data_IF_493772285047
#
_entry.id   IF_493772285047
#
_cell.length_a   1.000
_cell.length_b   1.000
_cell.length_c   1.000
_cell.angle_alpha   90.00
_cell.angle_beta   90.00
_cell.angle_gamma   90.00
#
_symmetry.space_group_name_H-M   'P 1'
#
loop_
_entity.id
_entity.type
_entity.pdbx_description
1 polymer ?
#
# COMPACT_ATOMS: atom_id res chain seq x y z
N UNK A 1 -63.44 -39.28 -22.38
CA UNK A 1 -63.66 -38.23 -22.12
C UNK A 1 -63.17 -38.11 -20.84
N UNK A 2 -61.69 -37.12 -21.05
CA UNK A 2 -60.99 -36.19 -19.51
C UNK A 2 -60.75 -37.49 -18.05
N UNK A 3 -59.25 -37.27 -17.97
CA UNK A 3 -58.61 -35.65 -17.84
C UNK A 3 -57.83 -36.25 -16.52
N UNK A 4 -56.33 -36.32 -16.36
CA UNK A 4 -55.54 -35.99 -15.39
C UNK A 4 -55.51 -35.97 -14.01
N UNK A 5 -54.03 -36.54 -13.32
CA UNK A 5 -52.77 -36.16 -13.45
C UNK A 5 -52.07 -37.19 -12.68
N UNK A 6 -51.02 -37.07 -12.53
CA UNK A 6 -49.61 -37.71 -11.92
C UNK A 6 -49.54 -36.25 -10.91
N UNK A 7 -49.20 -36.56 -10.12
CA UNK A 7 -48.40 -35.10 -9.00
C UNK A 7 -47.11 -36.47 -8.63
N UNK A 8 -46.07 -36.10 -9.40
CA UNK A 8 -44.45 -36.08 -8.70
C UNK A 8 -44.47 -34.61 -8.88
N UNK A 9 -44.11 -35.00 -7.15
CA UNK A 9 -43.35 -33.53 -6.49
C UNK A 9 -42.16 -33.73 -6.43
N UNK A 10 -41.53 -33.24 -7.50
CA UNK A 10 -39.95 -33.01 -7.61
C UNK A 10 -39.71 -31.75 -6.64
N UNK A 11 -38.73 -31.86 -5.93
CA UNK A 11 -38.46 -30.86 -4.91
C UNK A 11 -36.84 -30.59 -5.72
N UNK A 12 -36.80 -28.94 -5.88
CA UNK A 12 -35.87 -28.55 -6.45
C UNK A 12 -35.33 -27.82 -5.21
N UNK A 13 -34.38 -28.40 -4.95
CA UNK A 13 -33.48 -27.92 -4.27
C UNK A 13 -32.86 -27.02 -4.77
N UNK A 14 -33.32 -25.38 -4.39
CA UNK A 14 -32.26 -24.48 -4.62
C UNK A 14 -30.84 -24.55 -3.82
N UNK A 15 -30.25 -24.20 -4.38
CA UNK A 15 -29.00 -24.03 -3.92
C UNK A 15 -28.15 -22.77 -4.47
N UNK A 16 -28.79 -21.90 -3.42
CA UNK A 16 -28.12 -20.44 -3.66
C UNK A 16 -26.87 -20.31 -3.62
N UNK A 17 -26.40 -20.25 -4.62
CA UNK A 17 -24.73 -19.60 -4.66
C UNK A 17 -24.03 -19.09 -4.35
N UNK A 18 -23.39 -19.00 -3.42
CA UNK A 18 -22.77 -17.80 -2.45
C UNK A 18 -22.35 -17.09 -3.92
N UNK A 19 -22.81 -15.70 -4.22
CA UNK A 19 -22.02 -14.22 -4.70
C UNK A 19 -20.74 -14.44 -3.95
N UNK A 20 -20.34 -15.05 -4.39
CA UNK A 20 -18.35 -14.37 -4.32
C UNK A 20 -18.09 -13.36 -4.77
N UNK A 21 -18.05 -12.46 -3.32
CA UNK A 21 -17.56 -10.85 -3.63
C UNK A 21 -16.29 -11.20 -4.40
N UNK A 22 -15.76 -10.56 -5.65
CA UNK A 22 -14.32 -10.22 -6.50
C UNK A 22 -13.69 -9.84 -5.04
N UNK A 23 -13.14 -10.73 -4.24
CA UNK A 23 -11.62 -9.97 -3.93
C UNK A 23 -10.86 -10.18 -4.97
N UNK A 24 -10.76 -8.67 -5.16
CA UNK A 24 -9.48 -8.21 -5.88
C UNK A 24 -8.20 -8.57 -5.61
N UNK A 25 -7.97 -9.96 -6.90
CA UNK A 25 -6.91 -10.68 -7.12
C UNK A 25 -5.96 -9.86 -7.43
N UNK A 26 -4.70 -9.58 -6.22
CA UNK A 26 -3.78 -9.24 -6.47
C UNK A 26 -2.66 -10.26 -7.17
N UNK A 27 -2.16 -9.97 -8.24
CA UNK A 27 -1.71 -10.56 -9.01
C UNK A 27 -0.29 -10.34 -8.77
N UNK A 28 0.92 -11.35 -7.96
CA UNK A 28 2.22 -10.94 -7.83
C UNK A 28 2.87 -11.47 -8.57
N UNK A 29 4.00 -10.74 -9.10
CA UNK A 29 4.98 -10.92 -10.15
C UNK A 29 6.44 -11.39 -9.42
N UNK A 30 6.74 -12.39 -8.87
CA UNK A 30 8.08 -12.43 -8.26
C UNK A 30 9.25 -12.86 -9.74
N UNK A 31 9.68 -11.81 -9.93
CA UNK A 31 10.80 -11.37 -10.83
C UNK A 31 12.09 -11.77 -10.28
N UNK A 32 12.68 -13.06 -9.73
CA UNK A 32 13.62 -13.34 -8.39
C UNK A 32 12.52 -13.21 -7.15
N UNK A 33 13.40 -12.84 -6.11
CA UNK A 33 13.29 -13.02 -4.56
C UNK A 33 12.09 -11.60 -4.34
N UNK A 34 11.94 -11.21 -5.11
CA UNK A 34 12.09 -9.62 -5.04
C UNK A 34 9.76 -9.13 -5.44
N UNK A 35 9.51 -8.37 -5.29
CA UNK A 35 7.71 -7.76 -5.43
C UNK A 35 7.85 -7.05 -6.31
N UNK A 36 6.57 -7.21 -7.26
CA UNK A 36 5.86 -6.03 -8.06
C UNK A 36 4.22 -6.28 -7.76
N UNK A 37 4.12 -5.34 -7.78
CA UNK A 37 2.27 -4.91 -8.25
C UNK A 37 2.37 -5.18 -9.49
N UNK A 38 1.18 -6.24 -9.92
CA UNK A 38 0.65 -6.36 -10.99
C UNK A 38 -1.03 -5.91 -10.91
N UNK A 39 -1.33 -5.07 -11.29
CA UNK A 39 -2.42 -3.94 -11.64
C UNK A 39 -3.02 -4.19 -12.95
N UNK A 40 -4.32 -4.65 -13.70
CA UNK A 40 -4.64 -4.21 -14.57
C UNK A 40 -5.59 -3.39 -14.32
N UNK A 41 -6.07 -2.54 -13.22
CA UNK A 41 -6.70 -1.83 -12.60
C UNK A 41 -5.80 -0.77 -12.60
N UNK A 42 -6.49 0.16 -12.38
CA UNK A 42 -5.99 2.03 -13.20
C UNK A 42 -5.29 2.11 -11.40
N UNK A 43 -4.31 3.21 -12.10
CA UNK A 43 -3.38 2.98 -10.58
C UNK A 43 -3.88 3.92 -9.47
N UNK A 44 -3.92 4.11 -8.03
CA UNK A 44 -4.26 4.36 -7.16
C UNK A 44 -4.54 5.85 -7.18
N UNK A 45 -5.81 6.56 -6.96
CA UNK A 45 -5.70 7.84 -7.43
C UNK A 45 -4.87 8.70 -5.84
N UNK A 46 -4.58 7.80 -5.28
CA UNK A 46 -3.83 8.28 -3.77
C UNK A 46 -2.71 7.77 -3.93
N UNK A 47 -1.53 8.65 -3.44
CA UNK A 47 -0.21 7.79 -3.02
C UNK A 47 -0.27 7.03 -1.76
N UNK A 48 -1.01 7.62 -0.85
CA UNK A 48 -0.79 6.95 0.60
C UNK A 48 -1.14 5.10 0.49
N UNK A 49 -2.76 5.64 -0.33
CA UNK A 49 -3.25 4.06 -0.69
C UNK A 49 -2.21 3.09 -1.73
N UNK A 50 -1.04 3.70 -2.11
CA UNK A 50 -0.47 3.06 -3.40
C UNK A 50 0.41 2.41 -2.11
N UNK A 51 1.30 3.54 -1.66
CA UNK A 51 1.99 2.18 -0.52
C UNK A 51 1.79 1.43 0.08
N UNK A 52 0.37 1.74 0.94
CA UNK A 52 -0.05 0.52 1.85
C UNK A 52 -0.56 -0.76 0.70
N UNK A 53 -0.61 -0.44 -0.40
CA UNK A 53 -0.88 -1.97 -1.19
C UNK A 53 0.48 -2.49 -1.69
N UNK A 54 1.50 -1.44 -1.84
CA UNK A 54 2.74 -2.77 -1.76
C UNK A 54 3.13 -3.12 -0.92
N UNK A 55 2.91 -2.37 0.72
CA UNK A 55 3.57 -3.02 1.89
C UNK A 55 2.91 -4.07 2.24
N UNK A 56 1.13 -3.82 2.08
CA UNK A 56 0.64 -5.40 1.99
C UNK A 56 0.61 -6.68 1.72
N UNK A 57 1.84 -6.61 0.99
CA UNK A 57 2.54 -7.76 -0.52
C UNK A 57 4.15 -8.04 0.76
N UNK A 58 4.38 -7.36 1.85
CA UNK A 58 5.77 -7.63 2.64
C UNK A 58 5.29 -8.88 3.96
N UNK A 59 6.34 -9.26 4.61
CA UNK A 59 6.30 -10.12 5.65
C UNK A 59 5.76 -9.48 6.93
N UNK A 60 4.73 -9.53 7.90
CA UNK A 60 4.15 -8.19 9.02
C UNK A 60 5.21 -8.09 9.83
N UNK A 61 5.92 -8.44 9.97
CA UNK A 61 7.51 -7.74 10.33
C UNK A 61 8.17 -6.35 9.37
N UNK A 62 7.88 -6.81 7.97
CA UNK A 62 8.49 -5.68 7.92
C UNK A 62 7.44 -4.58 7.07
N UNK A 63 6.03 -4.54 7.42
CA UNK A 63 5.13 -3.73 7.67
C UNK A 63 5.08 -3.06 8.42
N UNK A 64 5.04 -3.68 9.48
CA UNK A 64 5.41 -2.72 11.07
C UNK A 64 6.32 -2.01 11.20
N UNK A 65 7.41 -2.54 10.23
CA UNK A 65 8.76 -1.71 10.28
C UNK A 65 8.58 -0.16 9.62
N UNK A 66 8.22 -0.36 8.45
CA UNK A 66 8.00 0.72 7.51
C UNK A 66 7.02 1.76 7.73
N UNK A 67 5.53 1.28 8.23
CA UNK A 67 4.56 2.14 8.89
C UNK A 67 4.92 2.45 10.93
N UNK A 68 6.26 1.74 11.09
CA UNK A 68 6.71 2.93 11.88
C UNK A 68 7.81 3.58 11.81
N UNK A 69 8.51 3.98 10.59
CA UNK A 69 9.22 4.88 9.96
C UNK A 69 8.66 5.90 9.33
N UNK A 70 7.24 5.59 8.41
CA UNK A 70 6.43 6.36 7.96
C UNK A 70 5.36 7.22 9.25
N UNK A 71 5.25 6.48 10.31
CA UNK A 71 4.49 7.17 11.25
C UNK A 71 5.34 8.88 11.89
N UNK A 72 6.96 8.12 12.20
CA UNK A 72 8.14 9.10 12.22
C UNK A 72 7.97 10.54 11.48
N UNK A 73 8.02 9.65 9.84
CA UNK A 73 8.59 11.23 9.15
C UNK A 73 7.03 11.83 9.34
N UNK A 74 6.14 11.35 9.39
CA UNK A 74 4.95 12.29 9.21
C UNK A 74 4.83 12.97 10.58
N UNK A 75 5.19 12.53 12.38
CA UNK A 75 5.43 13.37 13.31
C UNK A 75 6.58 14.36 12.81
N UNK A 76 7.61 14.68 12.50
CA UNK A 76 8.78 15.41 11.72
C UNK A 76 8.47 16.04 10.50
N UNK A 77 7.56 16.06 9.73
CA UNK A 77 6.87 17.16 8.88
C UNK A 77 6.40 17.67 9.62
N UNK A 78 5.55 17.93 10.47
CA UNK A 78 4.94 18.29 11.46
C UNK A 78 5.50 19.13 12.21
N UNK A 79 6.66 18.85 12.58
CA UNK A 79 7.41 19.35 13.80
C UNK A 79 8.39 20.38 12.83
N UNK A 80 8.43 20.29 11.24
CA UNK A 80 8.95 21.30 10.58
C UNK A 80 8.24 22.30 10.01
N UNK A 81 7.14 22.48 9.75
CA UNK A 81 6.34 23.40 9.87
C UNK A 81 6.32 24.02 10.86
N UNK A 82 6.28 23.57 12.18
CA UNK A 82 6.38 24.64 13.26
C UNK A 82 7.90 25.56 13.17
N UNK A 83 8.97 24.64 13.00
CA UNK A 83 10.36 25.24 13.27
C UNK A 83 10.59 26.30 12.11
N UNK A 84 9.74 26.02 10.87
CA UNK A 84 10.30 26.71 9.82
C UNK A 84 9.25 28.01 9.55
N UNK A 85 8.36 27.96 10.85
CA UNK A 85 7.31 29.10 10.72
C UNK A 85 7.71 30.18 12.24
N UNK A 86 8.80 29.88 12.85
CA UNK A 86 9.98 30.20 14.06
C UNK A 86 11.12 30.66 13.45
N UNK A 87 11.55 30.25 12.39
CA UNK A 87 12.78 30.57 12.00
C UNK A 87 13.94 29.77 12.41
N UNK A 88 13.54 28.69 13.28
CA UNK A 88 14.39 27.63 14.39
C UNK A 88 15.28 27.24 13.07
N UNK A 89 16.35 27.70 12.45
CA UNK A 89 17.45 26.83 11.51
C UNK A 89 17.82 25.85 12.58
N UNK A 90 18.20 26.01 13.69
CA UNK A 90 18.80 24.64 14.69
C UNK A 90 17.80 23.59 14.75
N UNK A 91 16.61 23.53 15.03
CA UNK A 91 15.40 22.70 14.70
C UNK A 91 15.07 22.39 13.88
N UNK A 92 15.17 22.91 12.73
CA UNK A 92 15.25 22.75 11.10
C UNK A 92 15.65 21.42 10.77
N UNK A 93 17.34 21.85 11.02
CA UNK A 93 18.70 20.70 10.39
C UNK A 93 18.55 19.70 11.91
N UNK A 94 18.21 19.58 12.67
CA UNK A 94 17.94 18.00 13.72
C UNK A 94 17.11 17.93 12.71
N UNK A 95 15.56 18.38 12.34
CA UNK A 95 14.07 17.59 11.79
C UNK A 95 14.91 16.87 10.35
N UNK A 96 15.33 17.54 9.96
CA UNK A 96 16.02 17.21 8.15
C UNK A 96 16.88 16.34 8.00
N UNK A 97 17.95 15.89 9.62
CA UNK A 97 19.05 14.57 9.56
C UNK A 97 17.84 13.86 9.89
N UNK A 98 17.05 13.80 10.66
CA UNK A 98 16.07 12.74 11.11
C UNK A 98 15.09 11.94 9.98
N UNK A 99 14.77 12.78 9.15
CA UNK A 99 14.02 12.66 8.35
C UNK A 99 14.40 12.22 6.93
N UNK A 100 16.16 12.50 6.93
CA UNK A 100 16.43 11.68 5.95
C UNK A 100 17.57 10.34 6.29
N UNK A 101 17.41 10.19 8.15
CA UNK A 101 17.96 8.65 8.15
C UNK A 101 16.75 7.85 8.10
N UNK A 102 15.84 8.11 8.50
CA UNK A 102 14.36 7.48 8.43
C UNK A 102 13.87 6.96 6.80
N UNK A 103 14.19 8.05 5.40
CA UNK A 103 14.33 7.93 4.63
C UNK A 103 14.87 7.08 4.15
N UNK A 104 16.24 7.44 4.17
CA UNK A 104 17.65 6.20 3.94
C UNK A 104 16.95 4.71 4.01
N UNK A 105 16.57 4.25 5.32
CA UNK A 105 16.20 3.35 6.05
C UNK A 105 14.81 2.95 5.02
N UNK A 106 13.88 3.57 4.56
CA UNK A 106 12.92 3.26 4.14
C UNK A 106 13.30 3.05 2.57
N UNK A 107 14.14 3.04 2.42
CA UNK A 107 15.19 3.05 0.75
C UNK A 107 15.72 1.77 0.83
N UNK A 108 15.99 1.44 2.01
CA UNK A 108 16.89 0.13 1.86
C UNK A 108 16.07 -1.08 1.79
N UNK A 109 14.85 -0.93 2.77
CA UNK A 109 14.01 -1.74 2.47
C UNK A 109 13.33 -2.14 1.20
N UNK A 110 12.87 -1.30 0.50
CA UNK A 110 12.46 -1.12 -0.66
C UNK A 110 13.43 -1.67 -1.96
N UNK A 111 14.79 -1.22 -1.78
CA UNK A 111 15.49 -1.67 -2.37
C UNK A 111 15.68 -3.42 -1.90
N UNK A 112 15.84 -3.80 -1.28
CA UNK A 112 15.89 -5.55 -0.33
C UNK A 112 14.98 -5.94 -1.29
N UNK A 113 13.55 -5.81 -0.96
CA UNK A 113 12.18 -6.21 -1.49
C UNK A 113 11.67 -5.98 -2.92
N UNK A 114 11.97 -4.77 -3.39
CA UNK A 114 10.85 -4.82 -4.26
C UNK A 114 11.74 -4.51 -5.79
N UNK A 115 10.99 -4.73 -6.95
CA UNK A 115 11.83 -4.88 -8.27
C UNK A 115 11.54 -3.12 -8.11
N UNK A 116 12.36 -2.93 -9.44
CA UNK A 116 12.78 -1.32 -9.89
C UNK A 116 12.00 -0.59 -10.25
N UNK A 117 10.69 -1.12 -11.23
CA UNK A 117 9.69 -0.39 -10.90
C UNK A 117 8.41 -0.33 -9.81
N UNK A 118 8.37 -1.40 -9.39
CA UNK A 118 7.99 -0.71 -7.85
C UNK A 118 8.65 0.28 -7.09
N UNK A 119 9.77 0.14 -6.80
CA UNK A 119 10.64 1.25 -6.45
C UNK A 119 10.21 2.60 -7.32
N UNK A 120 10.18 2.72 -8.11
CA UNK A 120 9.76 4.06 -9.13
C UNK A 120 8.19 4.20 -8.25
N UNK A 121 7.26 3.35 -8.60
CA UNK A 121 6.06 3.54 -8.00
C UNK A 121 5.83 4.11 -6.43
N UNK A 122 6.89 3.80 -5.75
CA UNK A 122 6.76 3.75 -4.29
C UNK A 122 7.34 5.46 -4.65
N UNK A 123 8.51 5.36 -4.94
CA UNK A 123 9.52 6.32 -5.08
C UNK A 123 8.68 7.80 -5.11
N UNK A 124 7.49 7.90 -6.38
CA UNK A 124 6.42 8.68 -7.05
C UNK A 124 5.64 9.07 -5.80
N UNK A 125 5.31 7.87 -5.61
CA UNK A 125 4.40 8.44 -4.09
C UNK A 125 4.56 8.93 -2.85
N UNK A 126 6.21 8.20 -2.49
CA UNK A 126 6.80 9.20 -1.31
C UNK A 126 6.83 10.49 -1.93
N UNK A 127 7.68 11.03 -3.10
CA UNK A 127 7.62 12.43 -3.16
C UNK A 127 6.51 13.04 -3.51
N UNK A 128 5.31 12.93 -3.56
CA UNK A 128 3.75 13.17 -3.41
C UNK A 128 3.02 13.42 -1.92
N UNK A 129 4.12 12.91 -0.69
CA UNK A 129 3.50 12.97 -0.18
C UNK A 129 4.07 14.13 1.15
N UNK A 130 5.40 13.83 0.94
CA UNK A 130 6.55 14.20 1.94
C UNK A 130 7.58 14.98 0.68
N UNK A 131 7.48 16.61 1.04
CA UNK A 131 8.00 17.51 -0.04
C UNK A 131 9.59 18.04 0.15
N UNK A 132 9.76 17.00 1.44
CA UNK A 132 11.49 17.34 2.46
C UNK A 132 12.59 16.12 2.02
N UNK A 133 12.01 15.01 1.07
CA UNK A 133 12.61 14.00 1.06
C UNK A 133 12.36 14.23 -0.76
N UNK A 134 13.74 14.76 -1.15
CA UNK A 134 13.94 14.42 -2.63
C UNK A 134 15.02 13.64 -2.54
N UNK A 135 14.74 12.41 -3.64
CA UNK A 135 15.95 11.72 -4.10
C UNK A 135 16.38 12.17 -4.87
#
# INVERSE_FOLDING_TARGET
MKFKFLFSATLIAQLAQPTLAAEEEVLLTITGDRIELISDVQPPDDADDLVLRYYQLLPLALQESLQLLRHRMDRRMEDYEVAFAAGDTAEINEITDDLSAYWTRIQQIHFEEFTPAAMQDLGAAYAALYFLIEG
#
